data_IF_384558966849
#
_entry.id   IF_384558966849
#
_cell.length_a   1.000
_cell.length_b   1.000
_cell.length_c   1.000
_cell.angle_alpha   90.00
_cell.angle_beta   90.00
_cell.angle_gamma   90.00
#
_symmetry.space_group_name_H-M   'P 1'
#
loop_
_entity.id
_entity.type
_entity.pdbx_description
1 polymer ?
#
# COMPACT_ATOMS: atom_id res chain seq x y z
N UNK A 1 -18.56 -4.79 8.32
CA UNK A 1 -17.87 -6.12 9.20
C UNK A 1 -17.32 -7.19 7.73
N UNK A 2 -18.47 -7.42 7.15
CA UNK A 2 -17.95 -8.40 6.01
C UNK A 2 -17.06 -8.58 5.57
N UNK A 3 -17.87 -6.89 4.53
CA UNK A 3 -16.37 -6.19 3.53
C UNK A 3 -14.73 -6.48 4.40
N UNK A 4 -14.94 -6.25 5.46
CA UNK A 4 -13.25 -6.25 6.56
C UNK A 4 -12.86 -7.72 6.33
N UNK A 5 -13.53 -8.74 6.47
CA UNK A 5 -13.46 -10.00 6.82
C UNK A 5 -12.86 -10.84 5.73
N UNK A 6 -13.60 -10.23 4.83
CA UNK A 6 -13.05 -10.85 3.27
C UNK A 6 -11.63 -10.00 2.27
N UNK A 7 -11.82 -8.70 2.73
CA UNK A 7 -10.70 -8.35 2.41
C UNK A 7 -9.09 -8.70 3.62
N UNK A 8 -9.75 -9.12 4.75
CA UNK A 8 -8.38 -9.93 5.34
C UNK A 8 -7.62 -11.33 4.74
N UNK A 9 -8.59 -11.72 4.44
CA UNK A 9 -8.40 -13.55 3.72
C UNK A 9 -7.77 -12.85 2.51
N UNK A 10 -8.40 -12.09 1.98
CA UNK A 10 -7.81 -11.95 0.32
C UNK A 10 -6.26 -11.48 0.17
N UNK A 11 -6.25 -10.69 1.18
CA UNK A 11 -4.94 -9.82 1.48
C UNK A 11 -3.44 -10.49 1.92
N UNK A 12 -4.23 -11.51 3.17
CA UNK A 12 -3.23 -12.25 3.75
C UNK A 12 -2.34 -13.40 2.35
N UNK A 13 -3.57 -14.42 2.13
CA UNK A 13 -3.04 -14.35 1.13
C UNK A 13 -2.45 -14.10 -0.31
N UNK A 14 -2.96 -13.04 -0.75
CA UNK A 14 -1.81 -12.81 -1.88
C UNK A 14 -0.42 -12.23 -1.33
N UNK A 15 -0.49 -11.84 -0.44
CA UNK A 15 1.07 -11.29 0.46
C UNK A 15 2.42 -12.12 0.40
N UNK A 16 1.09 -13.54 0.61
CA UNK A 16 2.21 -14.87 1.07
C UNK A 16 2.31 -15.29 0.01
N UNK A 17 1.60 -15.54 -1.32
CA UNK A 17 1.95 -16.43 -2.09
C UNK A 17 3.22 -15.92 -3.09
N UNK A 18 3.35 -14.43 -3.64
CA UNK A 18 4.06 -13.66 -4.51
C UNK A 18 5.32 -13.88 -4.40
N UNK A 19 6.20 -13.76 -2.56
CA UNK A 19 7.31 -14.30 -2.39
C UNK A 19 7.60 -15.48 -2.82
N UNK A 20 6.71 -16.48 -3.23
CA UNK A 20 7.34 -17.90 -3.09
C UNK A 20 7.29 -18.16 -4.61
N UNK A 21 7.28 -17.49 -5.29
CA UNK A 21 7.75 -16.89 -6.58
C UNK A 21 8.99 -16.82 -7.38
N UNK A 22 9.07 -16.18 -6.89
CA UNK A 22 10.21 -15.08 -6.81
C UNK A 22 11.39 -15.24 -6.08
N UNK A 23 12.55 -15.73 -6.50
CA UNK A 23 13.44 -16.21 -5.63
C UNK A 23 13.98 -15.04 -4.61
N UNK A 24 14.34 -14.79 -3.86
CA UNK A 24 15.19 -13.76 -2.80
C UNK A 24 16.85 -14.19 -2.92
N UNK A 25 17.67 -12.74 -2.37
CA UNK A 25 19.03 -12.65 -2.41
C UNK A 25 19.16 -11.54 -2.99
N UNK A 26 20.95 -11.49 -3.64
CA UNK A 26 21.40 -10.59 -4.46
C UNK A 26 21.31 -11.14 -5.86
N UNK A 27 20.29 -10.03 -6.72
CA UNK A 27 19.91 -10.23 -8.07
C UNK A 27 18.57 -10.96 -7.97
N UNK A 28 17.88 -11.17 -6.84
CA UNK A 28 16.31 -11.39 -6.88
C UNK A 28 15.54 -10.63 -7.18
N UNK A 29 14.32 -10.81 -7.84
CA UNK A 29 13.17 -9.87 -7.92
C UNK A 29 11.96 -9.65 -7.03
N UNK A 30 12.39 -10.61 -5.74
CA UNK A 30 11.17 -10.89 -4.70
C UNK A 30 10.73 -8.88 -4.04
N UNK A 31 11.90 -8.44 -3.81
CA UNK A 31 10.96 -6.94 -3.47
C UNK A 31 9.97 -6.60 -4.57
N UNK A 32 10.86 -6.05 -5.71
CA UNK A 32 9.85 -5.42 -7.07
C UNK A 32 9.38 -6.49 -7.55
N UNK A 33 8.88 -7.64 -7.22
CA UNK A 33 7.00 -8.23 -7.01
C UNK A 33 6.38 -7.83 -6.42
N UNK A 34 6.83 -7.97 -5.15
CA UNK A 34 5.91 -7.52 -3.90
C UNK A 34 5.50 -5.89 -4.14
N UNK A 35 6.68 -5.34 -4.63
CA UNK A 35 6.58 -3.34 -4.72
C UNK A 35 5.50 -3.32 -5.89
N UNK A 36 5.66 -4.12 -6.96
CA UNK A 36 5.27 -4.13 -7.95
C UNK A 36 3.05 -4.69 -7.33
N UNK A 37 2.79 -6.05 -6.97
CA UNK A 37 1.79 -6.30 -6.33
C UNK A 37 1.12 -4.71 -5.24
N UNK A 38 2.07 -4.55 -4.55
CA UNK A 38 2.01 -2.93 -3.87
C UNK A 38 1.43 -2.12 -4.76
N UNK A 39 1.87 -1.94 -5.97
CA UNK A 39 1.67 -0.15 -6.74
C UNK A 39 -0.14 -0.46 -7.09
N UNK A 40 -0.37 -2.16 -7.43
CA UNK A 40 -1.77 -2.33 -7.53
C UNK A 40 -2.70 -1.61 -6.81
N UNK A 41 -2.60 -1.21 -5.57
CA UNK A 41 -3.51 -0.75 -4.29
C UNK A 41 -3.73 0.77 -4.88
N UNK A 42 -2.57 1.94 -5.36
CA UNK A 42 -3.04 2.91 -5.63
C UNK A 42 -3.64 3.12 -7.62
N UNK A 43 -3.83 2.31 -8.35
CA UNK A 43 -4.29 2.04 -9.55
C UNK A 43 -5.85 1.40 -9.31
N UNK A 44 -5.60 0.83 -8.24
CA UNK A 44 -7.64 0.53 -7.88
C UNK A 44 -8.04 1.75 -6.95
N UNK A 45 -7.44 2.24 -6.46
CA UNK A 45 -8.02 3.83 -5.65
C UNK A 45 -8.31 4.71 -7.20
N UNK A 46 -7.22 4.92 -7.91
CA UNK A 46 -7.23 5.89 -8.86
C UNK A 46 -9.12 5.36 -9.84
N UNK A 47 -8.94 3.98 -9.85
CA UNK A 47 -10.10 3.63 -10.99
C UNK A 47 -11.34 3.43 -10.35
N UNK A 48 -11.15 3.13 -8.92
CA UNK A 48 -12.48 3.06 -8.05
C UNK A 48 -12.82 4.39 -7.69
N UNK A 49 -11.91 5.69 -7.23
CA UNK A 49 -12.64 6.95 -7.01
C UNK A 49 -13.18 7.53 -8.08
N UNK A 50 -12.73 7.50 -9.69
CA UNK A 50 -12.71 7.61 -10.83
C UNK A 50 -14.94 7.24 -11.36
N UNK A 51 -14.39 6.22 -11.34
CA UNK A 51 -15.62 4.97 -11.33
C UNK A 51 -16.73 4.89 -10.56
N UNK A 52 -16.85 5.46 -9.22
CA UNK A 52 -17.57 5.50 -8.42
C UNK A 52 -18.09 6.93 -8.42
N UNK A 53 -17.65 7.53 -8.39
CA UNK A 53 -17.97 8.91 -8.48
C UNK A 53 -18.90 9.33 -9.87
N UNK A 54 -18.79 8.93 -10.78
CA UNK A 54 -19.42 8.75 -12.20
C UNK A 54 -20.98 8.20 -11.84
N UNK A 55 -20.32 7.29 -11.28
CA UNK A 55 -21.86 6.30 -11.27
C UNK A 55 -22.63 6.47 -9.63
N UNK A 56 -21.94 7.38 -8.93
CA UNK A 56 -22.83 7.74 -8.10
C UNK A 56 -23.32 9.19 -8.62
N UNK A 57 -23.30 10.02 -9.69
CA UNK A 57 -23.65 11.21 -10.12
C UNK A 57 -24.99 11.18 -11.17
N UNK A 58 -24.57 9.59 -11.91
CA UNK A 58 -25.59 9.53 -13.18
C UNK A 58 -26.65 7.94 -12.26
N UNK A 59 -26.48 7.38 -11.03
CA UNK A 59 -27.19 6.36 -10.38
C UNK A 59 -27.53 6.49 -9.73
N UNK A 60 -28.49 5.89 -8.57
CA UNK A 60 -28.71 5.52 -6.91
C UNK A 60 -27.12 4.94 -6.33
N UNK A 61 -27.02 5.29 -5.21
CA UNK A 61 -26.06 4.65 -4.11
C UNK A 61 -26.44 2.63 -4.49
N UNK A 62 -27.30 2.22 -4.36
CA UNK A 62 -27.43 0.63 -4.67
C UNK A 62 -26.90 0.52 -5.78
N UNK A 63 -27.15 0.96 -7.14
CA UNK A 63 -26.69 0.07 -8.22
C UNK A 63 -25.20 0.76 -8.06
N UNK A 64 -24.50 1.57 -7.57
CA UNK A 64 -22.89 1.95 -7.36
C UNK A 64 -22.25 0.71 -6.57
N UNK A 65 -22.92 0.29 -5.27
CA UNK A 65 -22.24 -0.99 -4.63
C UNK A 65 -22.31 -2.07 -5.35
N UNK A 66 -23.31 -1.99 -6.39
CA UNK A 66 -23.58 -3.47 -7.00
C UNK A 66 -23.04 -3.31 -7.77
N UNK A 67 -22.77 -2.36 -8.72
CA UNK A 67 -21.14 -2.46 -9.80
C UNK A 67 -20.09 -2.72 -9.43
N UNK A 68 -19.49 -2.49 -7.99
CA UNK A 68 -18.62 -2.63 -7.30
C UNK A 68 -18.28 -3.69 -6.73
N UNK A 69 -18.99 -4.79 -6.54
CA UNK A 69 -19.19 -6.01 -5.93
C UNK A 69 -18.90 -7.06 -7.25
N UNK A 70 -19.52 -6.37 -8.32
CA UNK A 70 -19.41 -7.19 -10.00
C UNK A 70 -18.28 -7.24 -10.61
N UNK A 71 -17.60 -5.93 -10.17
CA UNK A 71 -15.91 -5.92 -10.68
C UNK A 71 -14.91 -6.10 -10.03
N UNK A 72 -15.00 -6.35 -8.48
CA UNK A 72 -14.29 -7.07 -7.62
C UNK A 72 -14.49 -8.92 -7.51
N UNK A 73 -15.94 -9.40 -7.90
CA UNK A 73 -15.36 -10.77 -7.86
C UNK A 73 -14.89 -10.82 -9.10
N UNK A 74 -15.32 -10.49 -10.60
CA UNK A 74 -14.72 -10.19 -11.89
C UNK A 74 -13.08 -10.50 -11.79
N UNK A 75 -12.65 -8.99 -11.29
CA UNK A 75 -10.88 -9.27 -10.81
C UNK A 75 -10.48 -10.60 -9.74
N UNK A 76 -11.17 -10.82 -8.99
CA UNK A 76 -11.17 -11.61 -7.84
C UNK A 76 -11.22 -13.40 -8.30
N UNK A 77 -11.85 -13.77 -9.66
CA UNK A 77 -11.95 -15.05 -10.60
C UNK A 77 -10.48 -14.80 -11.26
N UNK A 78 -10.73 -13.70 -11.96
CA UNK A 78 -9.20 -13.52 -12.92
C UNK A 78 -7.83 -14.14 -11.90
N UNK A 79 -7.64 -13.41 -10.62
CA UNK A 79 -6.90 -13.67 -9.88
C UNK A 79 -6.68 -15.26 -9.86
N UNK A 80 -7.92 -15.72 -8.93
CA UNK A 80 -8.08 -17.04 -9.06
C UNK A 80 -7.49 -18.17 -10.00
N UNK A 81 -7.76 -17.72 -11.25
CA UNK A 81 -7.73 -18.58 -12.40
C UNK A 81 -6.13 -18.25 -12.68
N UNK A 82 -5.51 -16.94 -12.37
CA UNK A 82 -4.15 -16.81 -13.12
C UNK A 82 -3.18 -17.62 -11.87
N UNK A 83 -3.65 -17.00 -10.43
CA UNK A 83 -2.44 -17.82 -9.54
C UNK A 83 -2.47 -19.09 -9.42
N UNK A 84 -1.54 -19.49 -9.76
CA UNK A 84 -1.07 -20.81 -9.21
C UNK A 84 -0.25 -21.32 -8.43
N UNK A 85 -1.28 -22.01 -7.62
CA UNK A 85 -0.66 -22.54 -5.98
C UNK A 85 0.80 -23.66 -6.07
N UNK A 86 1.89 -22.79 -5.84
CA UNK A 86 3.33 -23.97 -5.13
C UNK A 86 3.24 -24.17 -4.00
N UNK A 87 2.12 -24.21 -3.39
CA UNK A 87 1.88 -25.06 -2.02
C UNK A 87 2.90 -26.47 -1.61
N UNK A 88 2.42 -27.34 -2.60
CA UNK A 88 3.13 -28.47 -2.83
C UNK A 88 4.69 -28.43 -2.63
N UNK A 89 5.66 -27.52 -3.00
CA UNK A 89 6.62 -28.02 -3.21
C UNK A 89 7.69 -27.16 -1.65
N UNK A 90 6.72 -26.31 -1.09
CA UNK A 90 7.03 -25.47 -0.07
C UNK A 90 7.15 -26.05 1.45
N UNK A 91 6.24 -26.59 1.67
CA UNK A 91 5.31 -27.04 3.30
C UNK A 91 5.97 -26.06 4.22
N UNK A 92 5.08 -25.24 4.42
CA UNK A 92 5.22 -23.98 5.42
C UNK A 92 4.93 -24.59 6.61
N UNK A 93 6.05 -24.52 7.49
CA UNK A 93 5.44 -25.27 8.94
C UNK A 93 4.71 -23.97 9.51
N UNK A 94 3.75 -23.32 9.51
CA UNK A 94 2.55 -22.81 10.05
C UNK A 94 3.04 -23.28 11.83
N UNK A 95 3.89 -22.46 12.46
CA UNK A 95 4.05 -22.60 13.81
C UNK A 95 2.88 -21.07 14.06
N UNK A 96 2.01 -21.12 14.59
CA UNK A 96 0.79 -19.89 15.08
C UNK A 96 1.97 -19.22 16.15
N UNK A 97 2.60 -20.17 16.94
CA UNK A 97 3.22 -19.49 18.36
C UNK A 97 4.53 -19.84 18.27
N UNK A 98 5.64 -19.53 17.97
CA UNK A 98 7.00 -19.61 17.95
C UNK A 98 7.70 -18.64 19.17
N UNK A 99 8.48 -19.20 20.32
CA UNK A 99 8.66 -18.32 21.48
C UNK A 99 10.22 -18.05 20.92
N UNK A 100 10.85 -18.43 20.36
CA UNK A 100 11.94 -18.22 19.66
C UNK A 100 12.17 -16.45 18.69
N UNK A 101 11.16 -16.21 18.23
CA UNK A 101 10.40 -14.96 17.44
C UNK A 101 10.17 -13.95 18.54
N UNK A 102 9.71 -14.17 19.56
CA UNK A 102 9.14 -12.92 20.87
C UNK A 102 10.35 -12.39 21.20
N UNK A 103 11.33 -14.14 21.63
CA UNK A 103 12.28 -13.57 22.49
C UNK A 103 12.88 -12.75 21.90
N UNK A 104 13.24 -12.57 20.30
CA UNK A 104 14.28 -11.76 20.10
C UNK A 104 13.97 -10.62 19.83
N UNK A 105 15.07 -9.89 20.43
CA UNK A 105 14.50 -8.09 20.57
C UNK A 105 14.97 -7.78 19.19
N UNK A 106 15.74 -7.94 18.05
CA UNK A 106 15.43 -7.55 16.67
C UNK A 106 14.01 -7.78 15.87
N UNK A 107 13.39 -8.83 16.24
CA UNK A 107 11.93 -8.85 16.22
C UNK A 107 11.01 -8.14 16.70
N UNK A 108 11.34 -8.14 17.70
CA UNK A 108 10.56 -6.83 18.35
C UNK A 108 10.53 -5.19 18.17
N UNK A 109 11.65 -5.14 17.91
CA UNK A 109 12.25 -3.57 17.59
C UNK A 109 11.01 -3.29 15.60
N UNK A 110 11.49 -4.46 15.21
CA UNK A 110 10.96 -4.59 14.06
C UNK A 110 9.67 -4.25 13.91
N UNK A 111 8.81 -5.06 14.92
CA UNK A 111 7.07 -4.71 14.70
C UNK A 111 6.61 -3.72 15.33
N UNK A 112 7.41 -3.04 16.30
CA UNK A 112 7.35 -1.54 16.82
C UNK A 112 7.64 -0.74 15.80
N UNK A 113 8.42 -1.03 14.57
CA UNK A 113 8.59 0.14 13.99
C UNK A 113 7.35 0.07 12.73
N UNK A 114 6.70 -1.19 12.32
CA UNK A 114 6.05 -1.46 11.40
C UNK A 114 4.71 -0.46 12.51
N UNK A 115 4.42 -0.78 13.16
CA UNK A 115 3.40 -0.72 13.72
C UNK A 115 3.36 1.18 14.17
N UNK A 116 4.14 1.69 14.15
CA UNK A 116 4.42 3.34 13.97
C UNK A 116 4.81 3.66 12.73
N UNK A 117 5.04 3.04 11.56
CA UNK A 117 5.29 3.08 10.58
C UNK A 117 3.83 3.37 9.40
N UNK A 118 3.10 2.47 10.21
CA UNK A 118 1.52 2.08 9.82
C UNK A 118 0.43 3.33 9.94
N UNK A 119 0.79 3.72 11.39
CA UNK A 119 0.00 4.64 12.03
C UNK A 119 0.31 5.89 11.36
N UNK A 120 1.58 6.40 10.57
CA UNK A 120 1.89 7.31 10.05
C UNK A 120 1.20 7.64 8.94
N UNK A 121 1.62 6.17 7.80
CA UNK A 121 1.04 5.83 6.83
C UNK A 121 -0.34 6.60 6.88
N UNK A 122 -1.49 6.05 7.46
CA UNK A 122 -2.87 5.97 7.73
C UNK A 122 -2.67 7.41 7.68
N UNK A 123 -2.56 8.18 8.41
CA UNK A 123 -2.58 9.50 9.29
C UNK A 123 -2.43 10.55 7.95
N UNK A 124 -1.27 10.26 7.17
CA UNK A 124 -0.72 10.89 6.39
C UNK A 124 -1.57 10.44 5.29
N UNK A 125 -2.39 9.38 4.80
CA UNK A 125 -3.42 9.37 3.72
C UNK A 125 -4.62 9.90 3.77
N UNK A 126 -4.89 10.02 4.69
CA UNK A 126 -6.44 10.68 5.27
C UNK A 126 -6.38 11.99 5.65
N UNK A 127 -5.13 12.39 6.00
CA UNK A 127 -5.40 14.12 6.73
C UNK A 127 -4.97 14.68 5.46
N UNK A 128 -3.82 14.50 4.29
CA UNK A 128 -3.24 15.19 3.49
C UNK A 128 -4.27 16.04 2.79
N UNK A 129 -5.58 15.17 2.21
CA UNK A 129 -6.58 16.23 1.64
C UNK A 129 -7.24 17.32 2.34
N UNK A 130 -7.33 16.74 3.51
CA UNK A 130 -8.21 17.70 4.65
C UNK A 130 -7.21 19.20 5.29
N UNK A 131 -6.28 18.81 4.89
CA UNK A 131 -4.81 19.44 5.34
C UNK A 131 -4.79 20.77 4.44
N UNK A 132 -4.50 20.40 3.12
CA UNK A 132 -4.84 21.30 1.81
C UNK A 132 -5.81 21.81 2.21
N UNK A 133 -7.28 21.49 2.52
CA UNK A 133 -8.74 22.13 2.86
C UNK A 133 -8.52 23.59 3.40
N UNK A 134 -7.71 22.84 4.93
CA UNK A 134 -7.17 23.70 6.31
C UNK A 134 -6.19 25.00 5.63
N UNK A 135 -5.43 24.94 4.96
CA UNK A 135 -4.68 25.56 4.23
C UNK A 135 -5.39 26.42 3.53
N UNK A 136 -6.59 26.59 2.98
CA UNK A 136 -7.39 27.60 2.45
C UNK A 136 -7.78 27.54 0.86
N UNK A 137 -7.57 25.98 0.23
CA UNK A 137 -7.67 25.98 -0.94
C UNK A 137 -8.84 25.13 -1.47
N UNK A 138 -8.94 24.96 -2.47
CA UNK A 138 -10.70 24.44 -3.07
C UNK A 138 -10.21 22.90 -3.21
N UNK A 139 -11.71 22.20 -2.81
CA UNK A 139 -11.99 20.60 -2.82
C UNK A 139 -11.13 20.10 -4.01
N UNK A 140 -11.50 21.06 -5.47
CA UNK A 140 -10.37 20.35 -6.39
C UNK A 140 -9.25 20.23 -6.38
N UNK A 141 -8.49 21.43 -5.60
CA UNK A 141 -6.89 21.02 -5.18
C UNK A 141 -6.64 19.87 -4.47
N UNK A 142 -7.40 20.13 -3.21
CA UNK A 142 -7.33 19.05 -2.39
C UNK A 142 -7.35 16.97 -2.81
N UNK A 143 -8.34 17.40 -4.11
CA UNK A 143 -8.56 15.84 -4.44
C UNK A 143 -6.97 15.60 -5.34
N UNK A 144 -6.59 16.43 -6.02
CA UNK A 144 -5.73 16.50 -6.78
C UNK A 144 -3.99 15.94 -6.42
N UNK A 145 -4.02 16.39 -4.62
CA UNK A 145 -2.97 16.15 -3.94
C UNK A 145 -3.44 14.81 -3.46
N UNK A 146 -4.55 14.13 -3.07
CA UNK A 146 -4.37 12.97 -2.73
C UNK A 146 -4.31 12.04 -3.55
N UNK A 147 -4.61 12.35 -5.24
CA UNK A 147 -4.51 11.87 -6.27
C UNK A 147 -2.83 11.65 -6.74
N UNK A 148 -2.17 12.69 -6.21
CA UNK A 148 -0.88 12.37 -6.20
C UNK A 148 0.03 11.02 -5.11
N UNK A 149 -0.77 11.08 -4.12
CA UNK A 149 -0.18 10.05 -3.43
C UNK A 149 -0.51 8.88 -3.97
N UNK A 150 -1.42 8.98 -4.44
CA UNK A 150 -2.32 7.25 -4.97
C UNK A 150 -0.99 6.66 -6.64
N UNK A 151 -0.39 8.15 -7.14
CA UNK A 151 0.45 8.05 -8.12
C UNK A 151 1.53 7.52 -7.66
N UNK A 152 2.27 8.39 -6.50
CA UNK A 152 3.63 8.43 -5.29
C UNK A 152 3.41 6.90 -5.59
N UNK A 153 2.49 6.40 -4.65
CA UNK A 153 2.22 4.57 -4.41
C UNK A 153 2.57 3.72 -6.17
N UNK A 154 2.18 4.34 -7.03
CA UNK A 154 2.20 3.21 -8.33
C UNK A 154 3.61 3.58 -8.59
N UNK A 155 4.50 4.38 -8.72
CA UNK A 155 5.71 4.36 -8.88
C UNK A 155 6.80 4.04 -7.86
N UNK A 156 6.64 4.59 -6.78
CA UNK A 156 7.26 4.82 -5.55
C UNK A 156 7.53 3.08 -5.16
N UNK A 157 6.72 2.72 -5.18
CA UNK A 157 6.79 0.94 -4.25
C UNK A 157 7.34 0.01 -5.37
N UNK A 158 7.17 -0.04 -6.60
CA UNK A 158 7.76 -0.62 -7.41
C UNK A 158 9.52 -0.19 -7.25
N UNK A 159 9.73 1.03 -7.71
CA UNK A 159 11.02 1.55 -7.46
C UNK A 159 11.80 1.05 -5.69
N UNK A 160 11.46 1.49 -5.11
CA UNK A 160 11.62 1.35 -3.82
C UNK A 160 11.90 -0.26 -3.75
N UNK A 161 11.08 -1.14 -4.37
CA UNK A 161 11.42 -2.36 -4.23
C UNK A 161 12.40 -2.78 -5.24
N UNK A 162 12.70 -2.04 -5.90
CA UNK A 162 13.86 -2.46 -7.09
C UNK A 162 15.23 -2.68 -6.39
N UNK A 163 15.39 -0.87 -5.65
CA UNK A 163 16.33 -0.85 -4.77
C UNK A 163 16.77 -1.85 -3.91
N UNK A 164 15.26 -2.56 -3.29
CA UNK A 164 15.22 -3.19 -1.95
C UNK A 164 16.37 -4.65 -2.31
N UNK A 165 15.61 -4.87 -3.45
CA UNK A 165 16.92 -6.55 -4.50
C UNK A 165 17.91 -5.89 -4.23
N UNK A 166 18.65 -5.07 -4.64
CA UNK A 166 20.05 -4.56 -4.68
C UNK A 166 20.95 -4.04 -3.28
N UNK A 167 20.43 -3.24 -2.22
CA UNK A 167 21.00 -3.19 -0.87
C UNK A 167 20.57 -3.74 0.44
N UNK A 168 19.43 -4.90 -0.13
CA UNK A 168 19.03 -5.80 0.91
C UNK A 168 17.61 -4.91 1.67
N UNK A 169 16.70 -5.46 2.13
CA UNK A 169 15.43 -4.92 2.05
C UNK A 169 15.16 -4.51 3.95
N UNK A 170 16.31 -4.68 4.35
CA UNK A 170 16.09 -3.81 5.98
C UNK A 170 17.20 -2.57 5.68
N UNK A 171 18.34 -2.83 4.90
CA UNK A 171 19.27 -1.38 4.84
C UNK A 171 17.90 -0.42 3.96
N UNK A 172 17.14 -1.11 2.73
CA UNK A 172 16.53 0.49 2.11
C UNK A 172 15.23 0.73 2.91
N UNK A 173 14.57 -0.28 3.84
CA UNK A 173 13.62 0.07 4.94
C UNK A 173 14.32 1.33 5.50
N UNK A 174 15.35 1.24 6.47
CA UNK A 174 16.42 2.07 7.32
C UNK A 174 15.94 3.74 6.15
N UNK A 175 16.52 3.76 4.66
CA UNK A 175 17.27 4.63 3.65
C UNK A 175 15.74 5.50 3.82
N UNK A 176 14.47 5.14 3.54
CA UNK A 176 13.45 5.25 3.17
C UNK A 176 12.61 5.50 4.58
N UNK A 177 12.48 5.14 5.58
CA UNK A 177 12.36 5.56 7.03
C UNK A 177 12.86 7.11 7.53
N UNK A 178 14.48 7.59 7.15
CA UNK A 178 15.23 8.55 7.62
C UNK A 178 14.64 9.34 6.17
N UNK A 179 14.58 9.48 5.10
CA UNK A 179 13.70 10.76 4.20
C UNK A 179 12.51 10.49 4.67
N UNK A 180 11.76 9.87 4.70
CA UNK A 180 10.63 10.03 5.13
C UNK A 180 10.64 10.92 6.42
N UNK A 181 11.11 10.66 7.54
CA UNK A 181 10.90 11.70 8.86
C UNK A 181 11.67 13.17 8.31
N UNK A 182 13.16 13.27 7.43
CA UNK A 182 13.42 14.38 6.76
C UNK A 182 12.61 15.11 6.19
N UNK A 183 11.59 14.52 5.25
CA UNK A 183 10.67 15.23 4.69
C UNK A 183 9.43 15.51 5.41
N UNK A 184 9.07 14.91 6.35
CA UNK A 184 8.03 15.27 7.20
C UNK A 184 8.50 16.68 8.03
N UNK A 185 9.75 16.44 8.68
CA UNK A 185 10.37 17.71 9.51
C UNK A 185 10.31 18.88 8.46
N UNK A 186 11.17 18.71 7.46
CA UNK A 186 11.48 19.96 6.38
C UNK A 186 10.83 20.69 5.27
N UNK A 187 9.52 19.89 4.89
CA UNK A 187 8.14 20.05 4.28
C UNK A 187 6.99 20.05 4.88
N UNK A 188 6.42 19.13 5.72
CA UNK A 188 5.03 18.88 6.54
C UNK A 188 5.11 20.25 6.89
N UNK A 189 5.97 20.26 8.24
CA UNK A 189 5.46 21.43 9.02
C UNK A 189 5.39 23.03 8.91
N UNK A 190 6.61 23.15 7.85
CA UNK A 190 6.35 24.31 7.00
C UNK A 190 5.79 24.47 6.09
N UNK A 191 4.96 23.70 5.66
CA UNK A 191 4.05 23.44 3.91
C UNK A 191 3.03 25.24 4.82
N UNK A 192 2.86 25.84 3.91
CA UNK A 192 2.52 27.18 3.55
C UNK A 192 2.07 27.43 2.14
N UNK A 193 2.39 26.59 1.59
CA UNK A 193 2.21 26.52 -0.37
C UNK A 193 1.64 25.69 -0.66
N UNK A 194 0.87 25.46 -2.02
CA UNK A 194 0.19 24.60 -2.29
C UNK A 194 1.23 23.41 -3.16
N UNK A 195 2.01 23.84 -3.80
CA UNK A 195 3.26 23.91 -4.55
C UNK A 195 3.59 22.51 -3.64
N UNK A 196 4.46 22.95 -1.93
CA UNK A 196 5.27 22.20 -1.22
C UNK A 196 4.49 20.89 -0.93
N UNK A 197 3.09 21.39 -0.69
CA UNK A 197 1.61 20.23 -0.28
C UNK A 197 1.76 18.99 -1.73
N UNK A 198 2.13 19.69 -3.41
CA UNK A 198 1.85 18.56 -3.76
C UNK A 198 3.42 18.09 -3.83
N UNK A 199 4.03 18.69 -3.74
CA UNK A 199 5.65 17.78 -3.59
C UNK A 199 5.78 16.97 -2.57
N UNK A 200 5.64 17.02 -1.94
CA UNK A 200 5.38 15.95 -0.34
C UNK A 200 4.52 15.03 -0.25
N UNK A 201 3.21 15.01 -1.67
CA UNK A 201 2.32 13.78 -2.17
C UNK A 201 2.89 13.01 -2.97
#
# INVERSE_FOLDING_TARGET
>A
VMSGVGMALICVANVNIVPQWFKGGPGGKRNFAMGFQAAGSGFGGIIYNIGLQKLLRNRTFRWSLRAQAIICVGLNILALCLVKSRNSSIKPVYKVYDRLVWKNFGCQCLVIWIMFTLFGYVVLMYNLGDFTRSLGYSSHQASIVSTMVAVGIIYGRPSVGRVGDIIGPINVTICASWLVALFCWAMWIPCRNYATAIVFA
#
